data_IF_167328587859
#
_entry.id   IF_167328587859
#
_cell.length_a   1.000
_cell.length_b   1.000
_cell.length_c   1.000
_cell.angle_alpha   90.00
_cell.angle_beta   90.00
_cell.angle_gamma   90.00
#
_symmetry.space_group_name_H-M   'P 1'
#
loop_
_entity.id
_entity.type
_entity.pdbx_description
1 polymer ?
#
# COMPACT_ATOMS: atom_id res chain seq x y z
N UNK A 1 35.78 -18.51 -41.74
CA UNK A 1 35.31 -16.83 -41.97
C UNK A 1 35.44 -16.25 -40.67
N UNK A 2 36.40 -15.09 -40.30
CA UNK A 2 36.44 -14.49 -38.72
C UNK A 2 35.82 -13.28 -38.72
N UNK A 3 35.07 -13.47 -37.77
CA UNK A 3 34.99 -11.99 -37.01
C UNK A 3 34.91 -12.37 -35.48
N UNK A 4 35.22 -11.74 -34.65
CA UNK A 4 35.23 -11.82 -33.43
C UNK A 4 34.69 -11.68 -31.71
N UNK A 5 34.70 -12.61 -31.42
CA UNK A 5 33.87 -12.88 -29.81
C UNK A 5 34.09 -11.54 -28.90
N UNK A 6 33.42 -10.46 -29.12
CA UNK A 6 33.56 -9.12 -28.37
C UNK A 6 33.44 -9.64 -27.26
N UNK A 7 34.99 -9.66 -26.70
CA UNK A 7 35.35 -9.85 -25.33
C UNK A 7 34.88 -8.55 -24.88
N UNK A 8 33.60 -8.08 -24.21
CA UNK A 8 32.80 -7.04 -23.44
C UNK A 8 32.75 -7.35 -21.95
N UNK A 9 32.99 -7.16 -20.86
CA UNK A 9 32.88 -6.98 -19.27
C UNK A 9 33.21 -8.28 -18.69
N UNK A 10 34.68 -8.74 -18.71
CA UNK A 10 35.45 -9.61 -17.67
C UNK A 10 35.69 -8.55 -16.86
N UNK A 11 35.66 -7.21 -16.92
CA UNK A 11 36.38 -6.10 -15.95
C UNK A 11 35.76 -5.30 -15.10
N UNK A 12 34.42 -6.17 -14.65
CA UNK A 12 33.33 -4.97 -13.52
C UNK A 12 33.49 -6.03 -12.40
N UNK A 13 34.30 -7.12 -12.60
CA UNK A 13 34.04 -7.91 -11.34
C UNK A 13 35.16 -7.47 -10.34
N UNK A 14 36.47 -6.98 -10.62
CA UNK A 14 37.38 -6.81 -9.92
C UNK A 14 37.17 -5.18 -9.12
N UNK A 15 36.89 -5.61 -7.73
CA UNK A 15 36.20 -4.50 -6.57
C UNK A 15 35.37 -4.18 -5.78
N UNK A 16 34.66 -5.01 -5.47
CA UNK A 16 33.46 -4.97 -4.81
C UNK A 16 34.19 -5.93 -3.23
N UNK A 17 34.54 -4.74 -2.26
CA UNK A 17 34.82 -5.62 -0.78
C UNK A 17 33.07 -6.36 -0.39
N UNK A 18 33.58 -7.51 0.45
CA UNK A 18 32.36 -8.49 0.73
C UNK A 18 31.13 -7.17 2.00
N UNK A 19 31.83 -6.77 1.78
CA UNK A 19 30.75 -5.34 2.75
C UNK A 19 30.18 -4.38 1.97
N UNK A 20 30.64 -4.09 0.74
CA UNK A 20 29.49 -3.33 -0.34
C UNK A 20 28.78 -4.05 -0.64
N UNK A 21 29.23 -5.80 -1.36
CA UNK A 21 28.23 -6.09 -1.63
C UNK A 21 27.01 -7.01 -0.32
N UNK A 22 27.55 -7.23 0.86
CA UNK A 22 26.65 -7.13 1.77
C UNK A 22 25.43 -5.95 2.15
N UNK A 23 26.06 -4.97 2.10
CA UNK A 23 25.66 -3.65 2.23
C UNK A 23 24.09 -3.37 0.98
N UNK A 24 24.72 -3.70 -0.33
CA UNK A 24 23.81 -3.59 -1.65
C UNK A 24 22.40 -4.87 -1.77
N UNK A 25 23.05 -5.99 -0.66
CA UNK A 25 22.12 -6.90 -0.73
C UNK A 25 21.28 -6.76 0.40
N UNK A 26 21.24 -5.93 1.25
CA UNK A 26 20.57 -4.93 2.65
C UNK A 26 19.30 -4.15 1.76
N UNK A 27 19.96 -3.41 1.36
CA UNK A 27 19.22 -2.41 1.05
C UNK A 27 18.07 -2.80 0.33
N UNK A 28 18.75 -3.78 -1.05
CA UNK A 28 17.60 -4.48 -1.87
C UNK A 28 16.35 -5.25 -1.40
N UNK A 29 16.65 -6.15 0.05
CA UNK A 29 16.20 -6.76 0.86
C UNK A 29 15.25 -6.03 1.35
N UNK A 30 15.56 -4.64 2.24
CA UNK A 30 14.77 -3.67 2.20
C UNK A 30 13.63 -2.97 1.72
N UNK A 31 14.00 -2.54 0.54
CA UNK A 31 12.84 -2.01 -0.48
C UNK A 31 11.83 -3.10 -1.20
N UNK A 32 12.36 -4.18 -1.02
CA UNK A 32 11.34 -5.34 -1.15
C UNK A 32 10.28 -5.70 -0.20
N UNK A 33 10.75 -5.62 0.70
CA UNK A 33 9.88 -5.62 2.22
C UNK A 33 9.54 -4.26 1.90
N UNK A 34 9.50 -3.46 2.13
CA UNK A 34 8.30 -2.09 1.93
C UNK A 34 7.53 -1.77 0.71
N UNK A 35 7.99 -2.35 -0.01
CA UNK A 35 7.20 -2.19 -1.23
C UNK A 35 6.23 -3.60 -1.43
N UNK A 36 6.19 -4.67 -1.01
CA UNK A 36 5.93 -5.38 -0.30
C UNK A 36 4.12 -5.20 0.53
N UNK A 37 5.24 -4.49 1.96
CA UNK A 37 4.30 -3.84 2.79
C UNK A 37 3.27 -2.58 2.39
N UNK A 38 3.82 -1.77 1.83
CA UNK A 38 2.90 -0.89 0.75
C UNK A 38 1.51 -1.69 0.09
N UNK A 39 2.25 -2.15 -0.53
CA UNK A 39 1.32 -3.40 -1.78
C UNK A 39 0.07 -3.67 -1.17
N UNK A 40 0.54 -4.55 -0.06
CA UNK A 40 -0.73 -5.36 0.72
C UNK A 40 -1.21 -4.28 1.60
N UNK A 41 -1.10 -3.47 2.53
CA UNK A 41 -1.73 -2.14 3.19
C UNK A 41 -2.45 -1.49 2.47
N UNK A 42 -2.68 -1.32 1.09
CA UNK A 42 -2.96 -0.56 0.15
C UNK A 42 -4.42 -1.23 -0.21
N UNK A 43 -3.92 -2.78 -0.37
CA UNK A 43 -4.65 -3.51 -1.00
C UNK A 43 -5.76 -4.06 0.65
N UNK A 44 -5.54 -4.40 1.57
CA UNK A 44 -6.36 -4.06 2.67
C UNK A 44 -6.99 -3.30 3.09
N UNK A 45 -6.37 -1.61 2.91
CA UNK A 45 -7.35 -0.61 3.12
C UNK A 45 -8.33 -0.41 2.04
N UNK A 46 -8.06 -0.34 0.62
CA UNK A 46 -8.87 -0.14 -0.10
C UNK A 46 -10.05 -1.35 -0.51
N UNK A 47 -9.74 -2.84 0.43
CA UNK A 47 -10.77 -3.40 0.27
C UNK A 47 -11.54 -2.69 1.96
N UNK A 48 -11.23 -2.93 3.07
CA UNK A 48 -11.32 -2.91 4.67
C UNK A 48 -12.59 -1.62 4.59
N UNK A 49 -12.16 -0.47 3.87
CA UNK A 49 -12.75 1.04 3.88
C UNK A 49 -14.29 0.68 2.57
N UNK A 50 -14.20 -0.16 1.66
CA UNK A 50 -15.19 -0.43 0.91
C UNK A 50 -16.30 -0.66 1.04
N UNK A 51 -15.57 -2.21 1.85
CA UNK A 51 -16.81 -3.02 2.70
C UNK A 51 -17.22 -2.02 3.87
N UNK A 52 -16.53 -1.66 4.70
CA UNK A 52 -17.14 -0.28 5.45
C UNK A 52 -18.45 0.83 4.71
N UNK A 53 -18.12 0.96 3.68
CA UNK A 53 -18.88 1.74 3.13
C UNK A 53 -20.25 1.39 2.60
N UNK A 54 -19.85 -0.03 2.10
CA UNK A 54 -21.07 -0.74 1.66
C UNK A 54 -21.63 -1.52 2.93
N UNK A 55 -21.25 -1.36 4.36
CA UNK A 55 -21.98 -2.02 5.33
C UNK A 55 -22.72 -1.20 5.80
N UNK A 56 -21.91 0.29 5.77
CA UNK A 56 -22.92 1.77 5.99
C UNK A 56 -24.16 2.31 5.88
N UNK A 57 -24.46 1.89 4.14
CA UNK A 57 -25.22 1.97 2.95
C UNK A 57 -26.06 1.10 2.94
N UNK A 58 -26.53 0.31 4.16
CA UNK A 58 -27.12 -0.81 4.11
C UNK A 58 -27.67 -1.50 5.18
N UNK A 59 -26.62 -1.08 6.32
CA UNK A 59 -27.39 -0.72 8.10
C UNK A 59 -27.66 0.33 8.23
N UNK A 60 -27.79 0.90 7.98
CA UNK A 60 -28.73 2.23 8.43
C UNK A 60 -29.72 1.74 8.37
N UNK A 61 -30.79 1.96 8.79
CA UNK A 61 -32.50 2.25 8.70
C UNK A 61 -32.97 3.29 7.77
N UNK A 62 -31.76 4.33 7.69
CA UNK A 62 -32.20 5.55 7.27
C UNK A 62 -31.23 6.11 5.89
N UNK A 63 -31.21 4.27 5.53
CA UNK A 63 -30.07 4.53 3.98
C UNK A 63 -30.54 5.64 2.86
N UNK A 64 -30.15 6.98 3.27
CA UNK A 64 -30.18 7.75 2.19
C UNK A 64 -30.21 7.66 1.05
N UNK A 65 -29.35 6.86 0.64
CA UNK A 65 -29.41 5.78 -1.02
C UNK A 65 -30.76 5.88 -1.60
N UNK A 66 -31.28 4.61 -0.03
CA UNK A 66 -32.49 4.40 -1.03
C UNK A 66 -33.60 5.75 -0.58
N UNK A 67 -33.69 6.21 0.65
CA UNK A 67 -34.54 7.54 0.38
C UNK A 67 -33.94 8.31 -0.62
N UNK A 68 -33.05 8.57 -1.43
CA UNK A 68 -32.99 9.19 -2.31
C UNK A 68 -33.61 8.60 -4.01
N UNK A 69 -33.10 7.58 -4.18
CA UNK A 69 -33.62 6.38 -4.78
C UNK A 69 -35.39 6.66 -5.04
N UNK A 70 -35.87 6.88 -3.60
CA UNK A 70 -37.18 6.86 -3.39
C UNK A 70 -37.51 8.04 -3.63
N UNK A 71 -36.85 9.39 -3.80
CA UNK A 71 -36.95 10.66 -4.12
C UNK A 71 -37.46 10.86 -5.58
N UNK A 72 -36.52 10.09 -5.83
CA UNK A 72 -36.10 9.83 -7.90
C UNK A 72 -37.77 9.34 -8.03
N UNK A 73 -37.75 8.38 -7.67
CA UNK A 73 -39.12 7.66 -8.13
C UNK A 73 -40.21 8.07 -7.32
N UNK A 74 -40.61 8.91 -5.91
CA UNK A 74 -41.40 9.88 -6.59
C UNK A 74 -41.74 10.92 -7.34
N UNK A 75 -40.40 11.37 -8.23
CA UNK A 75 -40.66 11.63 -9.70
C UNK A 75 -41.88 10.90 -10.67
N UNK A 76 -42.32 9.97 -10.35
CA UNK A 76 -42.88 8.83 -10.63
C UNK A 76 -44.37 8.71 -10.54
N UNK A 77 -44.43 9.38 -9.40
CA UNK A 77 -45.95 9.42 -8.20
C UNK A 77 -45.80 8.49 -7.49
N UNK A 78 -45.07 7.90 -6.61
CA UNK A 78 -44.91 6.59 -5.98
C UNK A 78 -44.84 7.21 -4.77
N UNK A 79 -45.58 7.00 -3.58
CA UNK A 79 -45.39 7.39 -1.89
C UNK A 79 -44.91 6.60 -1.44
N UNK A 80 -44.05 7.33 -0.47
CA UNK A 80 -43.10 6.69 0.22
C UNK A 80 -43.73 6.04 1.74
N UNK A 81 -44.19 4.82 1.27
CA UNK A 81 -44.24 3.60 2.52
C UNK A 81 -43.46 2.88 2.98
N UNK A 82 -42.90 3.16 4.43
CA UNK A 82 -42.29 2.11 5.23
C UNK A 82 -41.92 0.45 4.83
N UNK A 83 -43.11 -0.22 4.30
CA UNK A 83 -42.27 -1.52 3.71
C UNK A 83 -41.99 -1.34 2.22
N UNK A 84 -42.26 -0.11 1.58
CA UNK A 84 -41.08 0.15 0.34
C UNK A 84 -39.47 0.47 0.51
N UNK A 85 -39.70 1.17 1.44
CA UNK A 85 -38.20 1.37 1.86
C UNK A 85 -37.08 0.32 2.42
N UNK A 86 -38.22 -0.49 3.21
CA UNK A 86 -37.38 -1.98 3.60
C UNK A 86 -37.02 -2.63 1.96
N UNK A 87 -38.14 -2.52 1.45
CA UNK A 87 -37.44 -3.65 0.25
C UNK A 87 -36.57 -3.41 -1.17
N UNK A 88 -36.58 -1.72 -0.90
CA UNK A 88 -35.17 -0.90 -1.60
C UNK A 88 -34.53 -0.97 -0.97
N UNK A 89 -34.58 -1.39 -0.02
CA UNK A 89 -32.69 -1.12 0.98
C UNK A 89 -32.12 -2.81 1.27
N UNK A 90 -33.09 -3.32 1.18
CA UNK A 90 -32.85 -4.63 1.30
C UNK A 90 -32.17 -5.62 -0.30
N UNK A 91 -33.01 -5.20 -1.24
CA UNK A 91 -33.08 -5.70 -2.90
C UNK A 91 -32.34 -5.00 -3.34
N UNK A 92 -32.95 -3.47 -3.55
CA UNK A 92 -33.02 -3.01 -5.21
C UNK A 92 -31.68 -2.30 -4.82
N UNK A 93 -31.45 -2.01 -3.76
CA UNK A 93 -29.73 -0.93 -3.70
C UNK A 93 -28.81 -1.94 -3.62
N UNK A 94 -28.33 -3.25 -3.05
CA UNK A 94 -27.44 -3.81 -3.54
C UNK A 94 -27.18 -4.40 -4.68
N UNK A 95 -28.24 -4.28 -5.32
CA UNK A 95 -28.64 -5.00 -6.93
C UNK A 95 -27.91 -3.49 -7.68
N UNK A 96 -28.33 -2.15 -7.58
CA UNK A 96 -28.07 -1.25 -8.51
C UNK A 96 -26.62 -1.26 -7.94
N UNK A 97 -25.50 -1.02 -6.92
CA UNK A 97 -24.61 -1.25 -6.62
C UNK A 97 -23.72 -2.44 -7.22
N UNK A 98 -24.31 -3.88 -7.07
CA UNK A 98 -23.28 -4.88 -8.10
C UNK A 98 -23.19 -4.41 -9.53
N UNK A 99 -24.48 -3.86 -10.01
CA UNK A 99 -24.77 -3.60 -11.89
C UNK A 99 -23.44 -2.49 -11.85
N UNK A 100 -23.00 -1.90 -10.76
CA UNK A 100 -22.49 -0.51 -11.09
C UNK A 100 -20.97 -0.51 -10.55
N UNK A 101 -20.83 -1.50 -10.01
CA UNK A 101 -19.33 -1.79 -10.03
C UNK A 101 -19.21 -2.81 -11.01
N UNK A 102 -20.17 -3.86 -11.68
CA UNK A 102 -19.83 -4.43 -12.85
C UNK A 102 -19.57 -3.53 -13.88
N UNK A 103 -20.07 -2.57 -14.33
CA UNK A 103 -20.25 -1.55 -15.85
C UNK A 103 -18.90 -1.30 -15.23
N UNK A 104 -18.14 -0.79 -14.11
CA UNK A 104 -16.98 -0.13 -13.83
C UNK A 104 -16.02 -0.92 -14.12
N UNK A 105 -16.04 -2.39 -13.66
CA UNK A 105 -15.20 -3.44 -13.94
C UNK A 105 -14.80 -3.33 -15.47
N UNK A 106 -16.03 -3.78 -16.19
CA UNK A 106 -15.90 -3.97 -17.47
C UNK A 106 -15.46 -3.00 -18.46
N UNK A 107 -15.56 -1.56 -18.13
CA UNK A 107 -15.15 -0.02 -18.55
C UNK A 107 -13.47 -0.11 -18.67
N UNK A 108 -12.82 -0.70 -16.56
CA UNK A 108 -11.75 -0.77 -17.08
C UNK A 108 -11.17 -2.40 -17.86
N UNK A 109 -11.36 -3.48 -18.15
CA UNK A 109 -11.09 -4.57 -18.82
C UNK A 109 -11.27 -4.16 -20.15
N UNK A 110 -12.39 -3.76 -20.60
CA UNK A 110 -12.16 -3.14 -22.10
C UNK A 110 -11.17 -2.13 -22.79
N UNK A 111 -10.98 -1.50 -21.54
CA UNK A 111 -9.79 -0.35 -22.02
C UNK A 111 -8.63 -0.90 -22.13
N UNK A 112 -8.38 -2.34 -21.20
CA UNK A 112 -7.09 -2.82 -20.85
C UNK A 112 -7.10 -3.24 -21.74
N UNK A 113 -7.89 -4.69 -22.62
CA UNK A 113 -8.02 -5.25 -23.59
C UNK A 113 -7.40 -4.86 -25.10
N UNK A 114 -8.45 -3.88 -24.90
CA UNK A 114 -7.84 -3.17 -26.42
C UNK A 114 -6.67 -2.71 -26.83
N UNK A 115 -5.72 -2.64 -25.75
CA UNK A 115 -4.58 -2.49 -25.87
C UNK A 115 -3.52 -3.85 -26.36
N UNK A 116 -4.49 -4.45 -25.74
CA UNK A 116 -4.01 -5.99 -26.27
C UNK A 116 -4.37 -6.88 -27.80
N UNK A 117 -5.15 -6.02 -28.39
CA UNK A 117 -5.80 -6.74 -29.64
C UNK A 117 -7.08 -7.84 -30.04
N UNK A 118 -6.60 -8.58 -28.39
CA UNK A 118 -7.99 -9.31 -28.59
C UNK A 118 -9.20 -9.15 -28.42
N UNK A 119 -9.96 -9.21 -29.46
CA UNK A 119 -11.31 -9.03 -29.60
C UNK A 119 -12.64 -10.42 -29.04
N UNK A 120 -12.79 -10.04 -27.68
CA UNK A 120 -13.66 -11.64 -27.19
C UNK A 120 -14.90 -11.57 -27.81
N UNK A 121 -15.24 -12.52 -27.93
CA UNK A 121 -16.65 -12.96 -28.64
C UNK A 121 -17.98 -12.38 -27.78
N UNK A 122 -18.79 -11.97 -28.11
CA UNK A 122 -20.09 -10.25 -27.59
C UNK A 122 -21.06 -11.89 -26.72
N UNK A 123 -21.25 -12.95 -27.03
CA UNK A 123 -22.22 -13.69 -26.23
C UNK A 123 -21.69 -14.49 -25.10
N UNK A 124 -20.57 -14.62 -24.96
CA UNK A 124 -19.78 -14.67 -23.82
C UNK A 124 -19.17 -13.55 -22.91
N UNK A 125 -19.16 -12.38 -23.28
CA UNK A 125 -19.11 -11.32 -22.52
C UNK A 125 -20.21 -11.09 -21.52
N UNK A 126 -21.41 -11.14 -22.80
CA UNK A 126 -22.74 -11.31 -22.19
C UNK A 126 -23.23 -11.79 -20.53
N UNK A 127 -22.69 -13.13 -20.83
CA UNK A 127 -23.11 -14.71 -19.79
C UNK A 127 -22.31 -14.52 -18.60
N UNK A 128 -20.94 -14.24 -19.06
CA UNK A 128 -19.51 -13.68 -17.99
C UNK A 128 -20.28 -12.25 -17.08
N UNK A 129 -20.64 -11.54 -17.72
CA UNK A 129 -21.89 -10.60 -17.08
C UNK A 129 -22.80 -10.64 -15.87
N UNK A 130 -23.46 -11.45 -16.51
CA UNK A 130 -24.91 -11.75 -15.82
C UNK A 130 -24.61 -12.43 -14.40
N UNK A 131 -23.05 -13.26 -14.86
CA UNK A 131 -22.87 -14.87 -13.47
C UNK A 131 -21.89 -13.63 -12.51
N UNK A 132 -21.14 -12.36 -13.02
CA UNK A 132 -20.38 -11.62 -12.37
C UNK A 132 -21.44 -10.30 -11.55
N UNK A 133 -22.47 -10.02 -12.34
CA UNK A 133 -23.49 -9.10 -11.12
C UNK A 133 -23.89 -9.98 -10.01
N UNK A 134 -24.55 -11.58 -10.28
CA UNK A 134 -24.99 -12.56 -9.68
C UNK A 134 -23.69 -12.93 -8.74
N UNK A 135 -22.64 -13.08 -9.22
CA UNK A 135 -21.90 -13.75 -7.61
C UNK A 135 -21.45 -12.27 -6.92
N UNK A 136 -21.66 -11.47 -7.48
CA UNK A 136 -21.22 -10.09 -6.53
C UNK A 136 -22.28 -9.86 -5.86
N UNK A 137 -23.93 -9.68 -6.13
CA UNK A 137 -24.93 -9.84 -5.19
C UNK A 137 -24.95 -10.54 -4.00
N UNK A 138 -24.56 -12.00 -4.55
CA UNK A 138 -24.49 -12.82 -3.32
C UNK A 138 -23.39 -12.68 -2.58
N UNK A 139 -22.20 -12.12 -2.97
CA UNK A 139 -21.38 -11.66 -1.92
C UNK A 139 -21.77 -10.52 -1.58
N UNK A 140 -22.32 -9.78 -1.49
CA UNK A 140 -23.03 -8.43 -0.96
C UNK A 140 -23.81 -9.16 0.01
N UNK A 141 -24.83 -10.14 -0.24
CA UNK A 141 -25.52 -10.59 0.80
C UNK A 141 -24.89 -11.21 2.00
N UNK A 142 -23.59 -12.05 1.61
CA UNK A 142 -23.15 -13.10 2.24
C UNK A 142 -22.32 -12.04 3.27
N UNK A 143 -22.06 -10.45 2.93
CA UNK A 143 -21.11 -9.87 3.88
C UNK A 143 -21.70 -9.27 4.96
N UNK A 144 -23.34 -8.96 4.44
CA UNK A 144 -24.08 -8.59 5.49
C UNK A 144 -24.68 -9.48 6.50
N UNK A 145 -24.64 -10.58 6.35
CA UNK A 145 -24.94 -12.00 7.45
C UNK A 145 -23.94 -12.50 7.99
N UNK A 146 -22.69 -12.26 7.32
CA UNK A 146 -21.58 -12.91 7.89
C UNK A 146 -20.38 -12.04 8.87
N UNK A 147 -20.47 -12.28 10.24
CA UNK A 147 -19.49 -11.39 11.32
C UNK A 147 -18.34 -10.49 10.10
N UNK A 148 -18.19 -9.16 10.44
CA UNK A 148 -16.84 -8.71 9.62
C UNK A 148 -15.35 -8.88 9.46
N UNK A 149 -15.39 -10.39 10.91
CA UNK A 149 -14.17 -10.56 11.40
C UNK A 149 -13.63 -12.00 10.23
N UNK A 150 -14.64 -12.34 9.89
CA UNK A 150 -14.72 -13.63 8.76
C UNK A 150 -14.01 -13.53 7.23
N UNK A 151 -14.83 -12.22 6.65
CA UNK A 151 -14.82 -11.81 5.67
C UNK A 151 -13.26 -11.20 5.66
N UNK A 152 -12.95 -10.26 6.46
CA UNK A 152 -11.77 -9.48 6.46
C UNK A 152 -10.70 -10.87 6.53
N UNK A 153 -10.69 -11.43 7.52
CA UNK A 153 -9.62 -12.79 7.89
C UNK A 153 -9.31 -13.32 6.07
N UNK A 154 -10.79 -13.98 5.85
CA UNK A 154 -10.73 -14.44 4.20
C UNK A 154 -10.12 -13.57 3.16
N UNK A 155 -10.14 -12.60 3.38
CA UNK A 155 -9.53 -11.28 2.16
C UNK A 155 -8.48 -11.14 2.15
N UNK A 156 -7.62 -11.23 3.33
CA UNK A 156 -6.07 -11.42 3.79
C UNK A 156 -5.35 -12.65 3.53
N UNK A 157 -6.39 -14.05 3.67
CA UNK A 157 -5.86 -15.20 3.78
C UNK A 157 -5.87 -15.12 1.92
N UNK A 158 -6.67 -14.77 1.20
CA UNK A 158 -6.70 -15.29 -0.35
C UNK A 158 -5.86 -13.94 -0.74
N UNK A 159 -5.48 -12.80 -0.16
CA UNK A 159 -4.38 -11.99 -0.64
C UNK A 159 -2.89 -12.27 -0.53
N UNK A 160 -3.09 -12.82 0.67
CA UNK A 160 -1.34 -13.35 0.75
C UNK A 160 -1.60 -14.97 0.32
N UNK A 161 -2.19 -15.17 0.14
CA UNK A 161 -2.00 -16.82 -0.53
C UNK A 161 -1.39 -16.96 -1.89
N UNK A 162 -2.28 -15.79 -3.64
CA UNK A 162 -1.99 -15.54 -4.20
C UNK A 162 -0.56 -14.68 -4.10
N UNK A 163 0.13 -14.04 -3.57
CA UNK A 163 1.29 -13.40 -3.40
C UNK A 163 2.29 -14.40 -2.95
N UNK A 164 1.95 -15.75 -2.04
CA UNK A 164 2.89 -16.65 -1.84
C UNK A 164 2.91 -17.42 -3.02
N UNK A 165 1.79 -17.81 -3.99
CA UNK A 165 1.72 -18.50 -5.14
C UNK A 165 2.55 -17.61 -5.88
N UNK A 166 2.35 -16.52 -6.02
CA UNK A 166 3.30 -15.69 -7.34
C UNK A 166 4.90 -16.11 -6.60
N UNK A 167 5.37 -15.95 -5.33
CA UNK A 167 6.38 -15.55 -4.88
C UNK A 167 7.33 -17.22 -5.15
N UNK A 168 6.80 -18.11 -4.73
CA UNK A 168 6.89 -19.94 -5.61
C UNK A 168 7.12 -20.36 -6.62
N UNK A 169 6.37 -19.54 -7.51
CA UNK A 169 6.66 -19.51 -8.99
C UNK A 169 7.67 -18.72 -9.67
N UNK A 170 8.18 -17.57 -8.77
CA UNK A 170 9.53 -16.87 -9.12
C UNK A 170 10.90 -17.17 -7.85
N UNK A 171 10.78 -18.75 -7.45
CA UNK A 171 11.53 -19.05 -6.93
C UNK A 171 12.68 -18.41 -5.32
N UNK A 172 11.47 -17.23 -5.46
CA UNK A 172 11.72 -16.38 -4.10
C UNK A 172 11.46 -16.70 -2.66
N UNK A 173 12.39 -17.35 -2.11
CA UNK A 173 11.58 -18.31 -0.78
C UNK A 173 11.66 -17.08 0.47
N UNK A 174 12.50 -16.37 0.14
CA UNK A 174 12.66 -14.82 0.76
C UNK A 174 10.88 -14.51 1.21
N UNK A 175 10.32 -13.93 -0.23
CA UNK A 175 8.96 -13.19 -0.26
C UNK A 175 7.93 -14.24 0.40
N UNK A 176 8.47 -15.08 -0.17
CA UNK A 176 7.35 -16.51 0.52
C UNK A 176 7.27 -16.33 2.21
N UNK A 177 8.16 -15.90 2.71
CA UNK A 177 8.76 -16.26 4.36
C UNK A 177 7.88 -14.86 4.90
N UNK A 178 8.35 -13.81 3.86
CA UNK A 178 7.41 -12.77 4.93
C UNK A 178 5.77 -12.50 4.45
N UNK A 179 5.36 -13.48 3.32
CA UNK A 179 3.51 -13.54 2.89
C UNK A 179 3.16 -14.52 3.72
N UNK A 180 3.85 -15.27 5.05
CA UNK A 180 3.13 -16.25 5.68
C UNK A 180 3.21 -15.39 7.03
N UNK A 181 4.54 -14.30 7.62
CA UNK A 181 4.56 -13.96 8.18
C UNK A 181 3.29 -12.47 8.65
N UNK A 182 3.32 -11.88 7.03
CA UNK A 182 2.02 -10.76 7.61
C UNK A 182 0.61 -11.60 7.27
N UNK A 183 0.71 -12.87 7.02
CA UNK A 183 -0.56 -13.27 6.74
C UNK A 183 -0.95 -13.62 8.82
N UNK A 184 -0.06 -13.83 9.09
CA UNK A 184 -0.24 -14.25 10.75
C UNK A 184 -0.73 -13.15 10.96
N UNK A 185 0.22 -12.19 10.95
CA UNK A 185 -0.05 -10.46 11.79
C UNK A 185 -1.53 -10.36 11.51
N UNK A 186 -1.85 -10.33 10.31
CA UNK A 186 -2.81 -9.77 9.76
C UNK A 186 -4.51 -10.86 9.97
N UNK A 187 -3.69 -11.95 10.05
CA UNK A 187 -4.85 -12.93 11.10
C UNK A 187 -5.55 -12.72 12.21
N UNK A 188 -4.17 -12.44 12.90
CA UNK A 188 -4.16 -12.39 14.41
C UNK A 188 -4.86 -10.68 14.37
N UNK A 189 -4.18 -9.96 13.76
CA UNK A 189 -5.39 -8.38 13.80
C UNK A 189 -6.74 -8.42 13.57
N UNK A 190 -7.44 -9.51 12.80
CA UNK A 190 -8.97 -9.47 12.21
C UNK A 190 -9.38 -10.19 13.21
N UNK A 191 -9.05 -11.16 14.06
CA UNK A 191 -9.49 -11.81 15.41
C UNK A 191 -10.05 -11.31 16.29
N UNK A 192 -8.52 -10.43 16.42
CA UNK A 192 -8.76 -9.68 17.48
C UNK A 192 -10.24 -7.87 17.50
N UNK A 193 -10.46 -7.17 16.74
CA UNK A 193 -11.33 -6.20 16.12
C UNK A 193 -12.71 -6.63 16.47
N UNK A 194 -13.65 -5.73 17.28
CA UNK A 194 -15.08 -6.17 17.49
C UNK A 194 -15.98 -6.39 16.34
N UNK A 195 -16.73 -7.03 16.41
CA UNK A 195 -17.86 -7.70 15.51
C UNK A 195 -18.81 -5.65 15.44
N UNK A 196 -18.69 -5.47 13.54
CA UNK A 196 -19.37 -4.48 12.80
C UNK A 196 -18.04 -4.01 12.27
N UNK A 197 -18.41 -3.03 11.75
CA UNK A 197 -17.35 -2.14 10.30
C UNK A 197 -16.95 -0.75 10.91
N UNK A 198 -17.14 0.04 12.20
CA UNK A 198 -16.40 0.87 13.22
C UNK A 198 -14.75 0.74 13.05
N UNK A 199 -14.17 -0.18 13.30
CA UNK A 199 -12.72 -0.03 13.22
C UNK A 199 -12.39 -0.03 11.87
N UNK A 200 -12.70 -0.05 10.73
CA UNK A 200 -12.38 0.06 9.76
C UNK A 200 -11.87 1.45 8.85
N UNK A 201 -12.66 2.61 9.88
CA UNK A 201 -11.85 4.19 9.65
C UNK A 201 -10.69 4.46 10.23
N UNK A 202 -10.81 3.42 11.58
CA UNK A 202 -9.29 3.72 12.21
C UNK A 202 -8.17 2.97 12.08
N UNK A 203 -8.49 1.50 11.50
CA UNK A 203 -7.89 0.86 10.68
C UNK A 203 -6.86 1.77 9.61
N UNK A 204 -7.37 2.01 8.85
CA UNK A 204 -7.34 2.89 7.29
C UNK A 204 -6.45 4.34 7.69
N UNK A 205 -6.72 5.28 8.58
CA UNK A 205 -5.42 5.56 9.00
C UNK A 205 -4.16 5.34 9.36
N UNK A 206 -4.34 3.79 10.46
CA UNK A 206 -3.01 3.81 10.61
C UNK A 206 -2.35 3.03 9.14
N UNK A 207 -3.04 2.13 8.54
CA UNK A 207 -2.60 1.97 7.41
C UNK A 207 -2.14 2.79 6.50
N UNK A 208 -2.66 4.09 6.05
CA UNK A 208 -2.78 5.94 5.55
C UNK A 208 -1.46 5.83 5.81
N UNK A 209 -1.46 6.31 7.41
CA UNK A 209 0.41 6.48 7.86
C UNK A 209 1.91 5.65 7.18
N UNK A 210 1.61 4.27 7.51
CA UNK A 210 2.87 3.30 7.26
C UNK A 210 2.88 3.57 5.80
N UNK A 211 2.00 3.10 5.08
CA UNK A 211 1.73 4.00 3.46
C UNK A 211 2.88 4.85 3.06
N UNK A 212 2.24 6.13 3.90
CA UNK A 212 2.71 7.52 4.07
C UNK A 212 4.05 7.57 3.89
N UNK A 213 4.70 6.87 5.12
CA UNK A 213 6.36 6.99 5.72
C UNK A 213 7.58 5.81 5.16
N UNK A 214 6.41 4.74 4.70
CA UNK A 214 7.19 3.76 3.94
C UNK A 214 7.36 3.74 2.48
N UNK A 215 6.26 4.36 2.20
CA UNK A 215 6.89 5.48 0.50
C UNK A 215 7.33 6.30 0.40
N UNK A 216 7.53 6.79 1.76
CA UNK A 216 8.62 8.42 1.70
C UNK A 216 10.24 7.65 1.73
N UNK A 217 9.87 6.59 2.61
CA UNK A 217 11.62 5.57 2.31
C UNK A 217 12.12 5.22 1.02
N UNK A 218 11.03 4.54 0.53
CA UNK A 218 10.98 4.05 -1.19
C UNK A 218 11.11 5.36 -2.00
N UNK A 219 10.85 6.47 -1.82
CA UNK A 219 11.34 7.45 -2.66
C UNK A 219 12.13 8.58 -2.43
N UNK A 220 12.51 8.26 -1.13
CA UNK A 220 14.18 8.30 -1.16
C UNK A 220 15.64 7.50 -1.51
N UNK A 221 14.93 6.32 -1.93
CA UNK A 221 15.64 5.26 -2.17
C UNK A 221 16.14 5.62 -4.19
N UNK A 222 14.73 6.01 -4.19
CA UNK A 222 14.76 6.12 -6.16
C UNK A 222 15.72 7.64 -6.48
N UNK A 223 16.17 7.69 -5.78
CA UNK A 223 17.13 9.36 -5.39
C UNK A 223 16.40 10.44 -6.25
N UNK A 224 14.68 10.79 -5.80
CA UNK A 224 14.10 11.66 -5.71
C UNK A 224 14.00 12.44 -5.10
N UNK A 225 14.81 12.33 -4.15
CA UNK A 225 14.70 13.09 -2.84
C UNK A 225 15.77 14.60 -3.74
N UNK A 226 14.65 15.67 -3.61
CA UNK A 226 15.10 16.65 -4.18
C UNK A 226 16.62 16.77 -4.16
N UNK A 227 17.36 16.78 -5.26
CA UNK A 227 18.94 16.96 -5.46
C UNK A 227 19.30 18.24 -5.23
N UNK A 228 19.73 18.79 -3.86
CA UNK A 228 20.09 20.19 -3.76
C UNK A 228 21.22 20.74 -5.18
N UNK A 229 20.79 20.33 -6.21
CA UNK A 229 21.49 20.72 -7.30
C UNK A 229 21.11 21.95 -7.75
N UNK A 230 19.97 22.18 -7.42
CA UNK A 230 20.13 24.16 -7.44
C UNK A 230 21.26 24.59 -6.78
N UNK A 231 21.71 23.93 -6.50
CA UNK A 231 22.47 24.73 -5.53
C UNK A 231 24.01 23.98 -5.91
N UNK A 232 24.10 23.18 -6.64
CA UNK A 232 25.53 22.43 -7.52
C UNK A 232 25.42 22.72 -8.99
N UNK A 233 24.43 23.60 -9.66
CA UNK A 233 24.71 24.38 -10.75
C UNK A 233 25.25 25.99 -10.23
N UNK A 234 25.25 26.16 -9.11
CA UNK A 234 25.81 27.76 -8.85
C UNK A 234 26.94 27.47 -8.22
N UNK A 235 27.47 26.31 -7.74
CA UNK A 235 28.99 26.11 -7.44
C UNK A 235 29.83 25.77 -8.22
N UNK A 236 30.98 26.36 -8.64
CA UNK A 236 31.70 25.95 -9.22
C UNK A 236 32.47 24.58 -9.28
N UNK A 237 32.48 23.60 -10.53
CA UNK A 237 32.74 22.23 -10.28
C UNK A 237 33.53 21.21 -9.38
N UNK A 238 34.86 21.84 -8.77
CA UNK A 238 35.78 21.95 -7.72
C UNK A 238 34.82 21.10 -6.65
N UNK A 239 33.32 21.86 -5.94
CA UNK A 239 32.98 22.07 -4.92
C UNK A 239 31.61 20.89 -5.02
N UNK A 240 31.24 20.69 -6.16
CA UNK A 240 30.40 19.61 -6.12
C UNK A 240 29.94 18.51 -5.25
N UNK A 241 31.10 17.95 -4.97
CA UNK A 241 31.07 16.68 -4.40
C UNK A 241 30.95 17.20 -2.63
N UNK A 242 31.74 17.94 -2.24
CA UNK A 242 31.63 18.53 -0.56
C UNK A 242 30.32 18.84 -1.03
N UNK A 243 29.42 20.06 -1.61
CA UNK A 243 27.96 20.43 -1.56
C UNK A 243 27.26 19.36 -1.58
N UNK A 244 27.10 17.87 -2.15
CA UNK A 244 26.80 16.81 -2.14
C UNK A 244 26.47 16.15 -1.08
N UNK A 245 27.94 15.75 -0.53
CA UNK A 245 28.49 15.39 1.16
C UNK A 245 27.52 16.42 2.20
N UNK A 246 27.24 17.55 2.21
CA UNK A 246 27.14 18.50 3.04
C UNK A 246 25.48 18.00 3.04
N UNK A 247 24.72 18.34 2.00
CA UNK A 247 23.45 18.39 1.76
C UNK A 247 23.08 16.82 2.44
N UNK A 248 23.79 15.89 1.93
CA UNK A 248 23.39 14.55 2.87
C UNK A 248 23.50 14.26 4.48
N UNK A 249 24.47 14.73 4.75
CA UNK A 249 24.48 14.72 6.35
C UNK A 249 23.30 15.93 6.70
N UNK A 250 23.10 16.70 6.00
CA UNK A 250 22.46 17.44 6.79
C UNK A 250 20.88 16.88 6.97
N UNK A 251 20.41 16.22 5.85
CA UNK A 251 19.28 14.86 5.47
C UNK A 251 19.40 14.08 6.45
N UNK A 252 20.90 13.70 6.93
CA UNK A 252 21.09 12.37 7.83
C UNK A 252 20.04 12.96 8.66
N UNK A 253 21.33 14.01 9.83
CA UNK A 253 20.88 14.69 10.87
C UNK A 253 19.37 15.16 11.28
N UNK A 254 19.07 15.58 10.32
CA UNK A 254 17.36 16.11 10.19
C UNK A 254 16.45 14.31 10.21
N UNK A 255 16.76 13.39 9.39
CA UNK A 255 15.83 12.75 9.29
C UNK A 255 16.18 12.03 11.26
N UNK A 256 17.58 11.70 11.29
CA UNK A 256 17.82 11.24 12.85
C UNK A 256 17.19 11.98 14.16
N UNK A 257 17.02 13.01 13.56
CA UNK A 257 16.42 13.92 14.74
C UNK A 257 14.88 13.94 14.99
N UNK A 258 13.93 13.53 13.55
CA UNK A 258 12.64 12.86 13.85
C UNK A 258 12.97 11.97 14.03
N UNK A 259 13.78 10.98 13.76
CA UNK A 259 13.31 9.54 14.66
C UNK A 259 13.86 9.56 15.97
N UNK A 260 14.87 10.46 16.40
CA UNK A 260 14.48 10.89 17.97
C UNK A 260 13.48 11.59 18.86
N UNK A 261 12.35 12.16 18.20
CA UNK A 261 11.38 12.77 18.50
C UNK A 261 10.16 11.87 18.67
N UNK A 262 10.67 11.40 17.55
CA UNK A 262 9.05 10.03 17.65
C UNK A 262 9.53 8.61 18.29
N UNK A 263 10.62 8.75 18.61
CA UNK A 263 11.31 7.92 19.56
C UNK A 263 10.79 8.17 21.07
N UNK A 264 10.93 9.42 20.98
CA UNK A 264 10.78 9.83 23.12
C UNK A 264 9.31 9.85 23.16
N UNK A 265 8.12 9.93 21.61
CA UNK A 265 6.85 10.27 21.80
C UNK A 265 6.24 9.17 22.00
N UNK A 266 6.90 8.25 21.80
CA UNK A 266 6.58 6.83 22.11
C UNK A 266 6.78 6.12 23.67
N UNK A 267 8.22 6.40 23.75
CA UNK A 267 8.82 5.39 24.63
C UNK A 267 9.16 6.34 26.01
N UNK A 268 9.41 7.72 25.56
CA UNK A 268 9.88 8.65 26.78
C UNK A 268 8.71 8.36 27.89
N UNK A 269 9.01 9.01 29.14
CA UNK A 269 8.45 9.11 30.74
C UNK A 269 6.67 9.06 30.46
N UNK A 270 6.43 10.32 29.62
CA UNK A 270 4.92 10.79 29.76
C UNK A 270 4.75 10.36 27.71
N UNK A 271 5.50 8.91 27.80
CA UNK A 271 4.98 8.82 26.00
C UNK A 271 3.83 7.71 26.04
N UNK A 272 3.47 7.75 25.04
CA UNK A 272 1.77 6.98 24.75
C UNK A 272 2.26 5.65 25.00
N UNK A 273 3.62 4.76 25.19
CA UNK A 273 3.53 3.27 25.61
C UNK A 273 3.11 3.43 27.41
N UNK A 274 3.03 4.37 28.20
CA UNK A 274 3.27 4.58 29.42
C UNK A 274 1.77 4.75 29.87
N UNK A 275 1.24 5.82 28.68
CA UNK A 275 -0.09 6.39 29.00
C UNK A 275 -1.15 5.55 28.36
N UNK A 276 -0.90 4.62 27.47
CA UNK A 276 -1.71 3.21 27.70
C UNK A 276 -3.11 4.10 26.79
N UNK A 277 -3.06 4.89 26.00
CA UNK A 277 -3.84 5.37 25.14
C UNK A 277 -4.28 4.86 24.28
N UNK A 278 -5.58 3.92 24.11
CA UNK A 278 -5.92 3.19 23.06
C UNK A 278 -7.44 3.69 22.70
N UNK A 279 -7.27 2.84 21.48
CA UNK A 279 -8.21 4.11 20.66
C UNK A 279 -9.59 3.07 20.76
N UNK A 280 -11.02 3.71 20.62
CA UNK A 280 -12.12 2.94 21.33
C UNK A 280 -12.81 2.38 20.23
N UNK A 281 -12.65 2.14 18.69
CA UNK A 281 -12.82 1.30 17.83
C UNK A 281 -11.99 0.05 17.42
N UNK A 282 -10.61 -0.08 17.31
CA UNK A 282 -9.83 -0.85 17.49
C UNK A 282 -9.24 -1.68 18.38
N UNK A 283 -9.02 -0.50 19.43
CA UNK A 283 -8.17 -1.15 20.77
C UNK A 283 -7.34 -1.31 20.52
N UNK A 284 -6.96 -0.60 19.42
CA UNK A 284 -5.02 -0.77 18.99
C UNK A 284 -4.66 0.47 19.91
N UNK A 285 -3.56 0.21 20.40
CA UNK A 285 -2.59 1.52 20.87
C UNK A 285 -2.27 2.88 20.24
N UNK A 286 -2.21 3.84 20.53
CA UNK A 286 -1.94 5.00 19.70
C UNK A 286 -0.36 5.04 19.14
N UNK A 287 0.36 4.65 19.99
CA UNK A 287 1.53 4.65 19.26
C UNK A 287 1.61 3.64 18.00
N UNK A 288 1.14 2.86 17.72
CA UNK A 288 1.38 1.82 16.59
C UNK A 288 1.23 2.81 15.30
N UNK A 289 0.78 3.92 14.92
CA UNK A 289 1.33 5.15 14.27
C UNK A 289 2.08 5.51 13.96
N UNK A 290 2.87 6.39 15.27
CA UNK A 290 4.25 6.79 15.31
C UNK A 290 4.91 6.25 14.85
N UNK A 291 5.06 4.53 15.58
CA UNK A 291 6.33 3.60 15.09
C UNK A 291 6.41 3.76 14.00
N UNK A 292 5.53 3.49 13.08
CA UNK A 292 5.55 4.17 11.38
C UNK A 292 6.65 4.91 10.58
N UNK A 293 6.53 6.27 11.79
CA UNK A 293 7.53 7.04 11.86
C UNK A 293 8.83 6.95 12.18
N UNK A 294 9.10 6.16 13.03
CA UNK A 294 10.67 5.80 13.99
C UNK A 294 10.61 4.65 13.03
N UNK A 295 10.21 3.87 12.64
CA UNK A 295 10.67 2.58 11.08
C UNK A 295 10.90 3.07 10.34
N UNK A 296 10.60 4.41 9.20
CA UNK A 296 10.59 4.86 8.22
C UNK A 296 11.61 5.48 8.25
N UNK A 297 11.97 7.09 9.15
CA UNK A 297 12.73 7.77 9.23
C UNK A 297 14.40 6.83 9.73
N UNK A 298 14.03 6.36 10.62
CA UNK A 298 15.31 5.19 10.80
C UNK A 298 16.12 4.45 9.73
N UNK A 299 15.37 4.02 8.92
CA UNK A 299 15.90 3.18 7.61
C UNK A 299 16.15 4.80 6.41
N UNK A 300 15.34 5.57 6.40
CA UNK A 300 16.27 7.13 5.76
C UNK A 300 17.02 7.53 5.93
N UNK A 301 17.57 7.40 7.65
CA UNK A 301 19.09 7.99 8.18
C UNK A 301 19.50 6.91 7.97
N UNK A 302 19.71 5.59 7.76
CA UNK A 302 20.55 4.32 7.44
C UNK A 302 20.81 4.64 6.22
N UNK A 303 20.26 5.00 5.17
CA UNK A 303 19.96 5.07 3.96
C UNK A 303 21.00 6.40 4.20
N UNK A 304 20.85 7.63 4.25
CA UNK A 304 21.07 8.45 3.75
C UNK A 304 22.69 9.22 4.71
N UNK A 305 22.62 8.73 5.84
CA UNK A 305 24.15 7.97 6.37
C UNK A 305 25.66 7.15 5.50
N UNK A 306 24.88 6.07 5.22
CA UNK A 306 25.34 5.14 4.21
C UNK A 306 26.01 6.10 3.18
N UNK A 307 24.61 6.92 2.26
CA UNK A 307 25.34 7.53 1.13
C UNK A 307 26.21 8.86 1.44
N UNK A 308 26.05 9.50 2.75
CA UNK A 308 27.08 10.12 3.12
C UNK A 308 28.47 9.72 2.82
N UNK A 309 28.53 9.10 3.83
CA UNK A 309 29.77 8.06 3.97
C UNK A 309 30.64 7.61 2.70
N UNK A 310 29.78 7.18 2.08
CA UNK A 310 30.49 7.29 0.24
C UNK A 310 30.70 7.99 -0.32
N UNK A 311 29.88 9.53 -0.14
CA UNK A 311 30.13 10.61 -0.71
C UNK A 311 31.30 11.14 -0.16
N UNK A 312 32.08 11.17 0.88
CA UNK A 312 33.32 11.37 1.50
C UNK A 312 34.19 10.33 1.37
N UNK A 313 33.93 8.83 0.83
CA UNK A 313 35.45 8.66 0.42
C UNK A 313 35.34 8.44 -0.48
N UNK A 314 34.31 8.58 -1.39
CA UNK A 314 34.55 8.10 -2.86
C UNK A 314 34.13 9.63 -3.50
N UNK A 315 35.29 10.44 -4.10
CA UNK A 315 35.27 12.10 -4.41
C UNK A 315 34.80 11.86 -6.15
N UNK A 316 33.60 11.14 -6.57
CA UNK A 316 33.77 10.89 -7.79
C UNK A 316 32.78 11.65 -8.32
N UNK A 317 32.94 12.67 -9.21
CA UNK A 317 32.73 13.76 -10.36
C UNK A 317 31.13 13.04 -10.83
N UNK A 318 29.93 13.78 -10.81
CA UNK A 318 29.01 13.14 -10.98
C UNK A 318 27.82 13.04 -12.75
N UNK A 319 29.76 12.85 -13.46
CA UNK A 319 29.52 12.93 -14.80
C UNK A 319 29.72 11.45 -15.14
N UNK A 320 29.78 10.55 -14.23
CA UNK A 320 30.24 9.15 -14.99
C UNK A 320 29.34 8.42 -14.34
N UNK A 321 28.26 8.49 -13.49
CA UNK A 321 27.32 7.75 -12.66
C UNK A 321 25.87 7.74 -13.85
N UNK A 322 25.95 8.92 -15.00
CA UNK A 322 24.62 8.71 -15.83
C UNK A 322 24.73 7.89 -17.20
N UNK A 323 25.82 6.67 -17.40
CA UNK A 323 26.00 6.13 -18.48
C UNK A 323 25.58 4.57 -17.93
N UNK A 324 25.46 4.72 -16.93
CA UNK A 324 25.22 2.80 -16.68
C UNK A 324 23.99 2.76 -15.74
#
# INVERSE_FOLDING_TARGET
MNSPETTLSTSDEVGETPIRRLAHLIDQSIYRIETALVTIAALVMTVTVTLAIVHRSFANADSLLAKKILAVSGWFGLETTPSRLDFVSSWITPLILAALVFFIGRSIYGATIRRRGHEPGKGMLTVSGFISVALMYGLLQLIMVVSSRWVCTGLVVLGCALWFQTSVRAHRVFDGVLSLILMGLGCWACTTLRPGYNWAQELSLILLAWMAFLGGSMATRAGRHIQVDALSKVVPMQFRPWTRAIGLSLATLFCAYLTYLAYIHVFGATGDFYGGEIRPATRLPAWVIILSAIVSFGLMTLRFGAMSVDAFVNRRPPSEELVH
#
